data_IF_447777886361
#
_entry.id   IF_447777886361
#
_cell.length_a   1.000
_cell.length_b   1.000
_cell.length_c   1.000
_cell.angle_alpha   90.00
_cell.angle_beta   90.00
_cell.angle_gamma   90.00
#
_symmetry.space_group_name_H-M   'P 1'
#
loop_
_entity.id
_entity.type
_entity.pdbx_description
1 polymer ?
#
# COMPACT_ATOMS: atom_id res chain seq x y z
N UNK A 1 -2.64 -34.96 -61.42
CA UNK A 1 -1.74 -36.36 -60.89
C UNK A 1 -2.10 -36.98 -59.53
N UNK A 2 -3.15 -37.18 -59.12
CA UNK A 2 -3.00 -38.49 -58.23
C UNK A 2 -2.27 -38.65 -57.22
N UNK A 3 -2.72 -38.98 -56.20
CA UNK A 3 -3.51 -39.83 -55.03
C UNK A 3 -4.16 -39.52 -54.08
N UNK A 4 -5.35 -39.29 -53.81
CA UNK A 4 -5.89 -39.60 -52.70
C UNK A 4 -5.10 -40.60 -51.83
N UNK A 5 -5.66 -40.62 -50.07
CA UNK A 5 -6.02 -42.15 -49.79
C UNK A 5 -6.46 -41.40 -48.38
N UNK A 6 -7.90 -41.58 -48.01
CA UNK A 6 -8.78 -41.52 -46.72
C UNK A 6 -8.00 -42.97 -45.67
N UNK A 7 -8.33 -42.67 -44.31
CA UNK A 7 -9.05 -43.42 -43.57
C UNK A 7 -9.25 -42.71 -42.38
N UNK A 8 -10.65 -42.99 -42.05
CA UNK A 8 -11.27 -42.85 -40.70
C UNK A 8 -11.97 -43.64 -40.60
N UNK A 9 -12.64 -44.56 -39.64
CA UNK A 9 -12.66 -43.91 -37.66
C UNK A 9 -13.06 -45.27 -37.58
N UNK A 10 -12.76 -45.57 -35.66
CA UNK A 10 -13.16 -46.72 -35.05
C UNK A 10 -13.58 -46.45 -33.67
N UNK A 11 -15.12 -46.12 -33.19
CA UNK A 11 -15.53 -46.20 -32.17
C UNK A 11 -15.26 -47.12 -32.01
N UNK A 12 -15.33 -47.88 -30.37
CA UNK A 12 -16.07 -48.71 -29.81
C UNK A 12 -15.91 -48.58 -28.17
N UNK A 13 -16.95 -48.08 -27.24
CA UNK A 13 -17.90 -49.07 -26.21
C UNK A 13 -17.25 -49.58 -24.98
N UNK A 14 -17.75 -48.73 -23.80
CA UNK A 14 -18.41 -48.98 -22.87
C UNK A 14 -18.31 -50.26 -22.69
N UNK A 15 -17.58 -51.00 -20.49
CA UNK A 15 -18.51 -51.92 -19.83
C UNK A 15 -17.94 -51.36 -18.80
N UNK A 16 -19.16 -51.04 -18.07
CA UNK A 16 -19.47 -50.97 -16.70
C UNK A 16 -19.17 -52.51 -16.43
N UNK A 17 -18.42 -53.14 -15.14
CA UNK A 17 -19.04 -54.00 -14.08
C UNK A 17 -18.98 -53.83 -13.06
N UNK A 18 -20.05 -54.17 -12.31
CA UNK A 18 -20.49 -54.21 -10.65
C UNK A 18 -20.28 -55.57 -10.22
N UNK A 19 -19.62 -55.59 -9.43
CA UNK A 19 -19.84 -56.78 -8.04
C UNK A 19 -19.88 -56.66 -6.70
N UNK A 20 -21.12 -56.79 -6.31
CA UNK A 20 -20.55 -56.97 -4.76
C UNK A 20 -20.38 -58.07 -4.39
N UNK A 21 -20.04 -58.16 -2.82
CA UNK A 21 -19.90 -59.48 -2.19
C UNK A 21 -18.77 -59.75 -1.22
N UNK A 22 -18.58 -58.89 0.12
CA UNK A 22 -19.30 -59.98 0.84
C UNK A 22 -18.77 -59.56 2.34
N UNK A 23 -19.29 -59.74 3.55
CA UNK A 23 -19.35 -59.57 4.60
C UNK A 23 -18.39 -60.78 5.32
N UNK A 24 -17.51 -60.58 5.77
CA UNK A 24 -16.55 -61.26 7.34
C UNK A 24 -16.27 -60.55 8.14
N UNK A 25 -17.22 -60.51 9.04
CA UNK A 25 -16.96 -60.06 10.40
C UNK A 25 -15.65 -60.88 10.89
N UNK A 26 -14.63 -59.72 11.50
CA UNK A 26 -13.60 -60.13 12.80
C UNK A 26 -14.11 -58.88 13.76
N UNK A 27 -14.32 -59.70 15.03
CA UNK A 27 -14.12 -58.88 16.22
C UNK A 27 -12.66 -58.72 16.61
N UNK A 28 -12.44 -57.56 16.72
CA UNK A 28 -10.64 -56.97 17.60
C UNK A 28 -11.51 -55.84 18.17
N UNK A 29 -11.59 -56.93 19.94
CA UNK A 29 -11.34 -55.60 20.77
C UNK A 29 -10.84 -54.45 20.70
N UNK A 30 -11.18 -53.42 21.04
CA UNK A 30 -11.29 -51.91 21.25
C UNK A 30 -10.44 -51.76 22.88
N UNK A 31 -9.12 -51.47 22.55
CA UNK A 31 -9.05 -50.73 23.38
C UNK A 31 -8.98 -49.00 23.31
N UNK A 32 -9.62 -48.14 23.17
CA UNK A 32 -10.03 -47.02 23.72
C UNK A 32 -8.65 -46.46 24.49
N UNK A 33 -7.60 -46.29 23.78
CA UNK A 33 -6.47 -45.54 24.81
C UNK A 33 -7.19 -43.44 24.16
N UNK A 34 -7.64 -43.26 25.37
CA UNK A 34 -7.53 -41.75 25.38
C UNK A 34 -6.70 -40.80 24.89
N UNK A 35 -6.13 -40.75 24.31
CA UNK A 35 -5.28 -39.34 23.70
C UNK A 35 -5.24 -38.42 24.20
N UNK A 36 -4.96 -38.58 25.44
CA UNK A 36 -4.20 -37.18 26.29
C UNK A 36 -4.41 -35.88 25.71
N UNK A 37 -4.97 -34.96 25.10
CA UNK A 37 -4.76 -33.92 24.43
C UNK A 37 -4.06 -33.01 24.98
N UNK A 38 -2.49 -32.78 25.17
CA UNK A 38 -1.77 -32.08 25.85
C UNK A 38 -2.53 -30.57 25.44
N UNK A 39 -2.51 -29.51 26.21
CA UNK A 39 -3.13 -28.63 25.51
C UNK A 39 -2.01 -27.95 25.04
N UNK A 40 -2.10 -27.10 23.75
CA UNK A 40 -0.60 -26.27 23.24
C UNK A 40 -0.79 -25.58 24.03
N UNK A 41 0.74 -25.91 23.88
CA UNK A 41 1.32 -24.19 24.89
C UNK A 41 0.91 -23.11 24.09
N UNK A 42 0.58 -22.24 24.72
CA UNK A 42 0.75 -20.70 23.70
C UNK A 42 1.29 -20.68 23.11
N UNK A 43 1.37 -20.31 21.67
CA UNK A 43 2.18 -19.78 20.32
C UNK A 43 1.80 -18.57 20.74
N UNK A 44 3.04 -18.06 21.38
CA UNK A 44 3.12 -16.11 21.40
C UNK A 44 3.10 -16.37 19.60
N UNK A 45 1.67 -16.10 19.68
CA UNK A 45 1.33 -15.41 18.55
C UNK A 45 1.76 -13.53 18.71
N UNK A 46 2.96 -12.83 17.39
CA UNK A 46 3.14 -11.78 17.46
C UNK A 46 1.73 -11.10 17.07
N UNK A 47 1.78 -10.15 18.27
CA UNK A 47 0.51 -9.25 18.16
C UNK A 47 0.02 -8.37 16.47
N UNK A 48 0.28 -8.80 15.48
CA UNK A 48 -0.17 -8.87 14.19
C UNK A 48 -1.24 -9.68 13.57
N UNK A 49 -1.22 -10.70 14.96
CA UNK A 49 -2.54 -12.18 14.11
C UNK A 49 -3.82 -12.08 14.29
N UNK A 50 -4.56 -10.67 15.54
CA UNK A 50 -5.81 -10.77 15.83
C UNK A 50 -6.16 -9.96 15.18
N UNK A 51 -7.07 -9.70 14.40
CA UNK A 51 -8.23 -9.48 13.64
C UNK A 51 -8.79 -8.47 14.54
N UNK A 52 -8.48 -7.01 13.65
CA UNK A 52 -9.05 -6.10 15.04
C UNK A 52 -10.13 -5.83 14.74
N UNK A 53 -11.38 -5.43 15.55
CA UNK A 53 -12.55 -5.50 15.19
C UNK A 53 -13.39 -4.69 14.32
N UNK A 54 -13.58 -5.25 12.98
CA UNK A 54 -14.20 -4.46 11.69
C UNK A 54 -15.08 -3.30 12.07
N UNK A 55 -16.05 -3.55 13.21
CA UNK A 55 -16.88 -2.88 13.56
C UNK A 55 -16.39 -1.41 14.15
N UNK A 56 -15.36 -1.30 14.47
CA UNK A 56 -14.21 0.12 14.87
C UNK A 56 -14.45 0.82 14.67
N UNK A 57 -14.87 2.12 14.67
CA UNK A 57 -14.72 3.46 13.68
C UNK A 57 -13.47 3.95 14.51
N UNK A 58 -12.30 4.26 13.15
CA UNK A 58 -10.94 4.86 13.73
C UNK A 58 -11.63 6.35 13.65
N UNK A 59 -11.03 7.71 14.67
CA UNK A 59 -11.08 8.91 14.64
C UNK A 59 -10.55 9.87 13.51
N UNK A 60 -11.15 10.26 12.81
CA UNK A 60 -11.53 11.28 11.60
C UNK A 60 -10.51 12.65 12.36
N UNK A 61 -11.09 13.13 13.15
CA UNK A 61 -10.87 14.48 13.77
C UNK A 61 -10.08 14.37 14.72
N UNK A 62 -8.64 15.28 14.72
CA UNK A 62 -7.90 15.13 15.81
C UNK A 62 -6.59 16.31 15.06
N UNK A 63 -5.02 16.57 16.30
CA UNK A 63 -4.00 17.20 16.01
C UNK A 63 -3.46 16.24 14.68
N UNK A 64 -3.82 15.25 14.60
CA UNK A 64 -2.51 14.16 13.40
C UNK A 64 -3.85 13.47 12.82
N UNK A 65 -3.71 13.33 11.19
CA UNK A 65 -4.35 12.30 10.61
C UNK A 65 -4.43 11.11 11.08
N UNK A 66 -5.40 10.19 11.15
CA UNK A 66 -5.32 9.12 10.96
C UNK A 66 -5.03 8.22 9.86
N UNK A 67 -4.24 7.36 10.30
CA UNK A 67 -3.55 6.14 9.02
C UNK A 67 -2.31 6.48 9.19
N UNK A 68 -1.82 7.43 9.80
CA UNK A 68 -0.56 7.38 10.23
C UNK A 68 0.25 6.64 11.52
N UNK A 69 0.01 6.73 12.62
CA UNK A 69 0.55 5.59 13.74
C UNK A 69 -0.95 5.02 13.86
N UNK A 70 -1.92 5.11 13.22
CA UNK A 70 -3.00 3.95 13.63
C UNK A 70 -2.47 2.59 13.50
N UNK A 71 -2.53 1.60 13.84
CA UNK A 71 -2.06 0.09 13.82
C UNK A 71 -2.76 0.00 12.21
N UNK A 72 -1.94 -0.79 11.41
CA UNK A 72 -2.29 -0.85 9.99
C UNK A 72 -2.85 -2.04 10.10
N UNK A 73 -4.16 -1.40 9.04
CA UNK A 73 -5.33 -2.51 8.71
C UNK A 73 -4.44 -3.21 7.25
N UNK A 74 -5.47 -4.22 7.32
CA UNK A 74 -5.11 -5.40 5.95
C UNK A 74 -5.14 -4.79 4.54
N UNK A 75 -6.10 -4.03 4.16
CA UNK A 75 -6.10 -3.33 2.76
C UNK A 75 -5.92 -1.83 3.05
N UNK A 76 -5.22 -1.49 1.78
CA UNK A 76 -5.05 -0.04 1.61
C UNK A 76 -5.23 0.13 -0.21
N UNK A 77 -5.80 1.16 0.08
CA UNK A 77 -5.70 1.46 -1.33
C UNK A 77 -5.40 3.42 -1.67
N UNK A 78 -4.35 2.97 -2.76
CA UNK A 78 -4.09 4.46 -2.34
C UNK A 78 -4.31 5.07 -3.68
N UNK A 79 -4.45 6.56 -3.83
CA UNK A 79 -4.74 7.19 -5.29
C UNK A 79 -3.78 8.71 -4.82
N UNK A 80 -3.55 8.88 -5.87
CA UNK A 80 -2.86 10.44 -6.66
C UNK A 80 -3.45 10.65 -7.70
N UNK A 81 -3.61 12.29 -7.60
CA UNK A 81 -4.62 12.89 -8.22
C UNK A 81 -3.86 14.08 -9.09
N UNK A 82 -3.77 14.45 -10.15
CA UNK A 82 -3.74 15.86 -10.75
C UNK A 82 -4.85 16.95 -10.48
N UNK A 83 -4.62 18.15 -10.53
CA UNK A 83 -5.60 18.94 -10.66
C UNK A 83 -5.91 19.49 -11.49
N UNK A 84 -7.25 19.58 -12.30
CA UNK A 84 -7.32 20.32 -13.48
C UNK A 84 -7.78 21.50 -13.71
N UNK A 85 -8.41 22.03 -12.30
CA UNK A 85 -8.71 23.26 -12.29
C UNK A 85 -7.45 24.50 -11.72
N UNK A 86 -7.37 25.33 -12.36
CA UNK A 86 -6.39 26.59 -11.70
C UNK A 86 -6.81 27.51 -10.94
N UNK A 87 -7.94 27.27 -10.35
CA UNK A 87 -8.44 28.39 -9.39
C UNK A 87 -8.34 27.74 -8.31
N UNK A 88 -7.31 28.52 -7.05
CA UNK A 88 -7.36 28.23 -5.55
C UNK A 88 -8.77 28.01 -5.02
N UNK A 89 -9.71 28.77 -5.23
CA UNK A 89 -11.20 28.30 -4.50
C UNK A 89 -11.73 27.10 -4.84
N UNK A 90 -11.19 26.58 -5.66
CA UNK A 90 -11.73 25.91 -6.15
C UNK A 90 -11.45 24.08 -5.66
N UNK A 91 -9.94 24.39 -5.33
CA UNK A 91 -9.07 23.30 -4.70
C UNK A 91 -9.39 23.77 -3.02
N UNK A 92 -9.88 24.45 -2.84
CA UNK A 92 -10.28 25.01 -1.21
C UNK A 92 -11.84 24.28 -1.26
N UNK A 93 -12.39 24.70 -1.94
CA UNK A 93 -13.79 24.12 -2.15
C UNK A 93 -13.70 22.29 -2.04
N UNK A 94 -12.68 21.64 -3.19
CA UNK A 94 -12.44 20.44 -2.84
C UNK A 94 -12.33 19.52 -1.60
N UNK A 95 -11.00 20.46 -0.72
CA UNK A 95 -10.61 19.87 0.38
C UNK A 95 -11.70 19.89 1.25
N UNK A 96 -12.62 20.85 1.51
CA UNK A 96 -13.64 20.83 2.34
C UNK A 96 -15.05 19.62 2.11
N UNK A 97 -14.59 19.69 0.91
CA UNK A 97 -15.80 18.68 0.53
C UNK A 97 -15.42 17.31 0.39
N UNK A 98 -14.05 16.88 0.94
CA UNK A 98 -13.06 15.90 0.75
C UNK A 98 -12.80 15.58 2.47
N UNK A 99 -13.24 16.24 2.94
CA UNK A 99 -13.04 16.65 4.59
C UNK A 99 -13.95 15.49 5.09
N UNK A 100 -15.42 16.75 4.65
CA UNK A 100 -16.52 16.14 4.72
C UNK A 100 -17.12 14.87 4.96
N UNK A 101 -16.90 14.63 4.00
CA UNK A 101 -16.49 12.94 3.08
C UNK A 101 -16.04 12.42 3.80
N UNK A 102 -14.76 12.14 4.28
CA UNK A 102 -13.66 11.47 4.52
C UNK A 102 -14.75 10.85 6.42
N UNK A 103 -14.62 12.13 7.20
CA UNK A 103 -15.36 12.47 8.26
C UNK A 103 -16.24 11.48 8.13
N UNK A 104 -16.96 11.07 7.31
CA UNK A 104 -18.63 10.17 7.63
C UNK A 104 -18.24 8.96 7.03
N UNK A 105 -17.20 8.75 6.10
CA UNK A 105 -17.08 7.51 6.11
C UNK A 105 -16.41 6.96 6.93
N UNK A 106 -15.45 7.55 7.86
CA UNK A 106 -14.31 6.27 8.87
C UNK A 106 -15.29 6.10 9.93
N UNK A 107 -16.56 7.03 10.11
CA UNK A 107 -18.07 6.54 11.30
C UNK A 107 -18.85 5.26 10.23
N UNK A 108 -18.22 5.10 8.97
CA UNK A 108 -19.18 3.76 8.55
C UNK A 108 -20.51 4.20 7.44
N UNK A 109 -20.45 6.19 7.39
CA UNK A 109 -21.64 6.43 7.23
C UNK A 109 -21.22 6.94 5.57
N UNK A 110 -21.96 6.72 4.72
CA UNK A 110 -22.34 7.73 2.96
C UNK A 110 -20.99 8.29 3.20
N UNK A 111 -20.36 8.46 2.09
CA UNK A 111 -19.54 9.94 2.04
C UNK A 111 -20.86 11.31 2.06
N UNK A 112 -21.49 11.65 1.39
CA UNK A 112 -22.65 12.50 1.45
C UNK A 112 -24.57 11.70 2.14
N UNK A 113 -25.15 12.86 2.53
CA UNK A 113 -26.17 12.51 2.68
C UNK A 113 -27.30 11.62 1.26
N UNK A 114 -27.65 10.44 1.79
CA UNK A 114 -28.58 10.27 0.49
C UNK A 114 -29.02 11.25 -0.04
N UNK A 115 -30.36 11.86 0.25
CA UNK A 115 -31.15 12.59 -0.10
C UNK A 115 -31.26 13.62 -0.88
N UNK A 116 -29.67 14.07 -0.92
CA UNK A 116 -29.25 15.42 -1.23
C UNK A 116 -28.47 15.10 -2.60
N UNK A 117 -28.85 13.93 -3.22
CA UNK A 117 -27.85 13.60 -4.30
C UNK A 117 -26.68 13.92 -4.27
N UNK A 118 -25.87 13.54 -5.25
CA UNK A 118 -24.23 13.67 -5.53
C UNK A 118 -24.04 15.10 -5.72
N UNK A 119 -23.41 16.01 -4.70
CA UNK A 119 -22.70 17.43 -4.45
C UNK A 119 -21.33 17.45 -5.18
N UNK A 120 -20.47 17.60 -6.00
CA UNK A 120 -19.07 17.72 -6.66
C UNK A 120 -18.96 19.58 -5.86
N UNK A 121 -17.79 19.22 -5.44
CA UNK A 121 -16.99 20.07 -5.35
C UNK A 121 -17.13 21.61 -6.21
N UNK A 122 -16.85 21.48 -7.58
CA UNK A 122 -17.44 22.45 -8.45
C UNK A 122 -18.24 22.12 -9.52
N UNK A 123 -18.97 22.66 -9.58
CA UNK A 123 -19.82 21.96 -11.46
C UNK A 123 -19.41 21.65 -12.06
N UNK A 124 -19.01 21.14 -13.18
CA UNK A 124 -18.12 21.25 -14.06
C UNK A 124 -18.32 21.87 -15.30
N UNK A 125 -17.93 22.73 -16.40
CA UNK A 125 -18.28 23.09 -17.18
C UNK A 125 -19.40 22.68 -18.63
N UNK A 126 -20.42 22.77 -18.55
CA UNK A 126 -20.42 21.99 -19.76
C UNK A 126 -20.06 21.89 -21.09
N UNK A 127 -20.02 20.44 -21.50
CA UNK A 127 -18.72 20.15 -22.56
C UNK A 127 -19.43 20.77 -24.09
N UNK A 128 -18.11 21.72 -24.21
CA UNK A 128 -18.53 22.67 -25.80
C UNK A 128 -18.31 21.54 -26.77
N UNK A 129 -20.07 21.33 -26.92
CA UNK A 129 -20.62 20.69 -28.80
C UNK A 129 -20.47 19.48 -28.69
N UNK A 130 -21.53 19.27 -27.35
CA UNK A 130 -22.55 17.60 -27.74
C UNK A 130 -23.91 17.75 -27.73
N UNK A 131 -24.58 17.05 -28.70
CA UNK A 131 -25.45 17.51 -29.01
C UNK A 131 -26.30 16.87 -27.58
N UNK A 132 -27.25 18.03 -27.37
CA UNK A 132 -28.11 18.76 -25.82
C UNK A 132 -28.54 17.41 -25.17
N UNK A 133 -28.94 16.49 -26.28
CA UNK A 133 -29.46 15.36 -25.76
C UNK A 133 -29.41 14.46 -24.94
N UNK A 134 -27.91 14.38 -24.79
CA UNK A 134 -27.14 12.97 -23.87
C UNK A 134 -26.15 13.45 -22.39
N UNK A 135 -26.24 14.85 -21.77
CA UNK A 135 -26.30 15.19 -20.84
C UNK A 135 -27.12 14.25 -19.80
N UNK A 136 -26.47 13.57 -19.19
CA UNK A 136 -27.40 13.08 -17.79
C UNK A 136 -27.75 14.47 -16.81
N UNK A 137 -28.83 14.29 -16.88
CA UNK A 137 -29.16 16.06 -15.56
C UNK A 137 -28.58 15.26 -14.56
N UNK A 138 -27.79 16.40 -14.43
CA UNK A 138 -26.77 16.07 -13.06
C UNK A 138 -27.30 16.39 -11.64
N UNK A 139 -28.55 16.69 -11.99
CA UNK A 139 -29.06 16.67 -10.79
C UNK A 139 -30.07 15.22 -10.13
N UNK A 140 -29.42 13.92 -11.15
CA UNK A 140 -30.29 12.70 -11.05
C UNK A 140 -29.24 11.59 -10.18
N UNK A 141 -27.53 12.15 -10.36
CA UNK A 141 -26.84 11.48 -9.72
C UNK A 141 -27.12 11.10 -8.37
N UNK A 142 -26.46 9.60 -8.26
CA UNK A 142 -26.86 9.21 -6.95
C UNK A 142 -25.54 10.07 -5.91
N UNK A 143 -26.19 10.35 -4.22
CA UNK A 143 -25.04 10.84 -3.48
C UNK A 143 -23.73 10.21 -3.22
N UNK A 144 -24.01 8.40 -3.18
CA UNK A 144 -23.18 7.47 -3.02
C UNK A 144 -23.81 6.45 -4.12
N UNK A 145 -22.56 5.78 -4.11
CA UNK A 145 -22.64 4.29 -5.59
C UNK A 145 -23.18 3.52 -4.74
N UNK A 146 -23.07 3.30 -3.52
CA UNK A 146 -24.13 2.02 -1.99
C UNK A 146 -23.54 0.54 -2.02
N UNK A 147 -21.95 0.50 -2.50
CA UNK A 147 -21.53 -0.99 -2.54
C UNK A 147 -21.17 -1.34 -0.79
N UNK A 148 -20.99 -0.04 -0.22
CA UNK A 148 -21.14 0.03 0.89
C UNK A 148 -21.67 -0.57 2.06
N UNK A 149 -22.93 0.10 1.95
CA UNK A 149 -24.35 0.53 2.26
C UNK A 149 -24.73 -0.99 3.58
N UNK A 150 -24.50 -0.83 5.05
CA UNK A 150 -24.95 -1.78 5.70
C UNK A 150 -23.76 -2.75 6.47
N UNK A 151 -22.73 -2.24 5.26
CA UNK A 151 -20.93 -2.82 5.95
C UNK A 151 -20.60 -1.52 7.16
N UNK A 152 -20.08 -1.82 8.33
CA UNK A 152 -19.26 -1.61 9.15
C UNK A 152 -18.38 -1.30 8.88
N UNK A 153 -17.91 0.46 9.42
CA UNK A 153 -16.55 1.11 9.61
C UNK A 153 -15.54 0.48 8.81
N UNK A 154 -15.31 -0.83 9.21
CA UNK A 154 -14.07 -1.39 9.18
C UNK A 154 -12.77 -0.69 9.39
N UNK A 155 -13.07 0.14 10.49
CA UNK A 155 -11.37 0.92 10.74
C UNK A 155 -10.83 1.99 9.55
N UNK A 156 -11.55 2.10 9.10
CA UNK A 156 -11.36 3.44 7.54
C UNK A 156 -10.86 4.24 8.17
N UNK A 157 -9.13 4.83 7.81
CA UNK A 157 -8.70 6.01 7.96
C UNK A 157 -8.35 6.38 6.69
N UNK A 158 -8.38 7.69 6.06
CA UNK A 158 -8.13 8.56 5.25
C UNK A 158 -7.23 9.65 5.56
N UNK A 159 -6.06 9.39 4.73
CA UNK A 159 -5.46 10.38 5.24
C UNK A 159 -4.52 11.35 3.57
N UNK A 160 -4.76 12.61 3.56
CA UNK A 160 -4.17 13.20 2.48
C UNK A 160 -3.20 13.95 2.80
N UNK A 161 -2.35 13.86 1.33
CA UNK A 161 -0.75 14.45 0.88
C UNK A 161 -1.13 15.75 -0.11
N UNK A 162 0.07 16.41 -0.30
CA UNK A 162 0.33 17.66 -1.06
C UNK A 162 1.17 17.29 -1.74
N UNK A 163 1.54 16.88 -2.81
CA UNK A 163 2.27 16.53 -4.15
C UNK A 163 3.03 18.30 -4.31
N UNK A 164 4.39 18.05 -4.93
CA UNK A 164 5.33 19.30 -5.26
C UNK A 164 4.18 20.17 -6.33
N UNK A 165 3.39 19.26 -6.96
CA UNK A 165 2.99 19.84 -7.92
C UNK A 165 1.48 21.10 -7.59
N UNK A 166 1.17 20.73 -6.24
CA UNK A 166 0.65 21.35 -6.04
C UNK A 166 1.10 23.16 -6.04
N UNK A 167 2.38 23.08 -5.53
CA UNK A 167 2.73 24.49 -4.95
C UNK A 167 3.66 24.67 -6.33
N UNK A 168 3.92 23.97 -7.01
CA UNK A 168 4.92 24.30 -8.39
C UNK A 168 5.09 23.25 -9.57
N UNK A 169 4.26 23.42 -10.64
CA UNK A 169 3.99 22.29 -11.37
C UNK A 169 4.47 23.16 -13.17
N UNK A 170 5.37 22.06 -13.57
CA UNK A 170 5.98 22.91 -14.95
C UNK A 170 6.48 23.97 -14.93
N UNK A 171 7.42 24.57 -13.49
CA UNK A 171 7.60 25.71 -13.20
C UNK A 171 6.69 27.09 -12.75
N UNK A 172 5.31 26.37 -12.95
CA UNK A 172 4.09 27.62 -12.92
C UNK A 172 3.73 27.43 -11.61
N UNK A 173 3.32 28.67 -10.73
CA UNK A 173 2.56 28.62 -9.32
C UNK A 173 1.11 28.93 -9.54
N UNK A 174 0.31 28.05 -10.15
CA UNK A 174 -0.97 27.91 -10.21
C UNK A 174 -1.82 28.62 -9.12
N UNK A 175 -1.75 28.47 -8.09
CA UNK A 175 -2.35 28.87 -6.92
C UNK A 175 -2.14 29.89 -5.85
N UNK A 176 -0.67 30.52 -6.25
CA UNK A 176 -0.57 31.47 -5.33
C UNK A 176 0.18 30.70 -3.96
N UNK A 177 0.76 29.24 -4.19
CA UNK A 177 1.26 28.72 -3.06
C UNK A 177 2.71 28.89 -3.12
N UNK A 178 3.69 28.50 -3.85
CA UNK A 178 4.73 28.63 -4.51
C UNK A 178 5.63 28.73 -2.92
N UNK A 179 5.75 30.37 -2.38
CA UNK A 179 6.42 30.57 -1.10
C UNK A 179 5.97 29.60 -0.18
N UNK A 180 4.68 29.28 -0.31
CA UNK A 180 4.67 28.21 0.83
C UNK A 180 4.95 26.66 1.04
N UNK A 181 5.50 25.85 -0.27
CA UNK A 181 6.25 25.05 -0.29
C UNK A 181 7.13 24.65 1.30
N UNK A 182 6.64 23.92 1.82
CA UNK A 182 7.93 23.59 2.66
C UNK A 182 9.19 22.85 2.09
N UNK A 183 10.38 23.40 2.96
CA UNK A 183 11.73 23.23 2.32
C UNK A 183 12.18 21.79 2.01
N UNK A 184 11.50 21.20 2.96
CA UNK A 184 11.77 19.52 3.05
C UNK A 184 11.11 18.80 1.80
N UNK A 185 9.96 18.92 1.76
CA UNK A 185 8.84 18.87 0.28
C UNK A 185 10.13 19.23 -1.18
N UNK A 186 11.20 18.27 -1.53
CA UNK A 186 11.89 18.34 -2.43
C UNK A 186 11.25 17.89 -3.68
N UNK A 187 11.80 17.78 -4.81
CA UNK A 187 11.66 16.91 -5.47
C UNK A 187 12.24 15.42 -5.12
N UNK A 188 11.91 14.33 -5.13
CA UNK A 188 12.08 13.26 -5.12
C UNK A 188 13.82 12.68 -6.33
N UNK A 189 15.08 12.75 -5.98
CA UNK A 189 15.98 12.09 -6.09
C UNK A 189 15.80 10.85 -6.76
N UNK A 190 16.72 10.59 -8.37
CA UNK A 190 16.89 9.49 -8.62
C UNK A 190 18.24 8.37 -7.98
N UNK A 191 17.47 7.38 -7.42
CA UNK A 191 18.33 6.23 -6.81
C UNK A 191 19.27 5.48 -7.76
N UNK A 192 19.48 5.98 -8.97
CA UNK A 192 20.49 4.64 -10.13
C UNK A 192 20.15 4.10 -10.77
N UNK A 193 20.43 2.82 -10.38
CA UNK A 193 20.33 1.27 -10.81
C UNK A 193 18.94 0.91 -9.96
N UNK A 194 18.16 1.35 -9.43
CA UNK A 194 17.05 0.44 -8.52
C UNK A 194 16.50 1.39 -9.14
N UNK A 195 16.20 2.07 -9.82
CA UNK A 195 14.94 3.22 -10.01
C UNK A 195 14.82 2.91 -11.60
N UNK A 196 13.53 2.42 -11.93
CA UNK A 196 12.76 2.72 -13.62
C UNK A 196 11.53 3.19 -13.47
N UNK A 197 11.32 4.24 -13.00
CA UNK A 197 10.25 5.07 -12.59
C UNK A 197 9.70 4.97 -13.96
N UNK A 198 8.08 4.87 -13.53
CA UNK A 198 6.66 5.01 -14.50
C UNK A 198 6.26 6.74 -14.23
N UNK A 199 6.37 6.95 -15.58
CA UNK A 199 5.88 8.74 -15.35
C UNK A 199 4.50 8.44 -14.55
N UNK A 200 3.59 7.62 -15.63
CA UNK A 200 2.13 7.28 -15.04
C UNK A 200 1.96 7.06 -13.99
N UNK A 201 3.12 6.62 -13.20
CA UNK A 201 2.91 6.12 -11.58
C UNK A 201 3.68 6.50 -10.40
N UNK A 202 3.69 7.69 -11.20
CA UNK A 202 5.00 8.79 -10.12
C UNK A 202 4.54 10.17 -10.11
N UNK A 203 4.73 10.43 -8.85
CA UNK A 203 3.82 11.96 -8.34
C UNK A 203 2.50 11.98 -8.41
N UNK A 204 2.16 13.28 -7.77
CA UNK A 204 0.78 14.10 -8.26
C UNK A 204 0.11 14.94 -7.53
N UNK A 205 -0.07 15.61 -7.99
CA UNK A 205 -0.65 17.24 -7.19
C UNK A 205 -1.37 16.99 -6.06
N UNK A 206 -1.92 16.09 -5.84
CA UNK A 206 -2.61 15.40 -3.98
C UNK A 206 -2.70 14.02 -4.07
N UNK A 207 -2.69 13.37 -2.66
CA UNK A 207 -3.08 11.81 -2.97
C UNK A 207 -3.82 11.58 -1.62
N UNK A 208 -4.52 10.45 -1.65
CA UNK A 208 -5.53 10.12 -1.11
C UNK A 208 -4.53 8.57 -0.59
N UNK A 209 -4.28 8.39 1.45
CA UNK A 209 -4.44 6.84 1.81
C UNK A 209 -5.81 6.42 2.09
N UNK A 210 -6.40 5.24 1.93
CA UNK A 210 -7.66 4.89 2.40
C UNK A 210 -6.88 3.44 2.99
N UNK A 211 -6.89 3.00 4.36
CA UNK A 211 -6.98 1.70 4.86
C UNK A 211 -7.95 1.26 5.82
N UNK A 212 -8.35 0.21 5.08
CA UNK A 212 -9.68 -0.54 6.19
C UNK A 212 -9.43 -1.84 6.28
N UNK A 213 -10.26 -2.73 7.33
CA UNK A 213 -9.99 -3.98 7.59
C UNK A 213 -10.87 -4.97 6.28
N UNK A 214 -11.59 -4.05 5.38
CA UNK A 214 -12.47 -4.81 4.11
C UNK A 214 -11.85 -4.06 2.73
N UNK A 215 -11.82 -4.91 2.06
CA UNK A 215 -10.59 -3.96 0.70
C UNK A 215 -12.24 -2.84 -0.04
N UNK A 216 -13.52 -3.45 -0.28
CA UNK A 216 -14.24 -2.59 -0.64
C UNK A 216 -14.87 -1.41 -0.26
N UNK A 217 -14.38 -1.09 1.30
CA UNK A 217 -14.67 -0.41 2.13
C UNK A 217 -13.24 1.07 1.78
N UNK A 218 -12.23 0.35 1.67
CA UNK A 218 -11.18 1.24 0.99
C UNK A 218 -11.28 2.03 -0.22
N UNK A 219 -11.36 0.95 -1.38
CA UNK A 219 -11.46 1.66 -2.29
C UNK A 219 -12.95 2.23 -2.67
N UNK A 220 -14.19 1.71 -1.91
CA UNK A 220 -15.36 2.98 -1.83
C UNK A 220 -14.78 4.26 -1.63
N UNK A 221 -14.28 4.51 -0.43
CA UNK A 221 -13.74 5.42 -0.06
C UNK A 221 -12.64 6.58 -0.78
N UNK A 222 -12.06 6.19 -2.04
CA UNK A 222 -11.13 7.02 -3.08
C UNK A 222 -12.23 6.90 -3.92
N UNK A 223 -13.15 6.24 -4.25
CA UNK A 223 -14.42 6.19 -5.20
C UNK A 223 -14.74 6.96 -4.83
N UNK A 224 -15.62 7.47 -4.07
CA UNK A 224 -16.58 8.68 -3.33
C UNK A 224 -15.28 9.76 -3.86
N UNK A 225 -14.61 9.73 -2.89
CA UNK A 225 -13.52 11.01 -3.03
C UNK A 225 -13.28 11.55 -4.31
N UNK A 226 -13.08 11.02 -5.55
CA UNK A 226 -12.70 10.66 -6.80
C UNK A 226 -14.15 11.42 -7.27
N UNK A 227 -15.18 11.33 -7.46
CA UNK A 227 -16.82 11.53 -7.73
C UNK A 227 -16.69 12.80 -7.62
N UNK A 228 -16.30 13.27 -6.16
CA UNK A 228 -16.38 14.62 -5.40
C UNK A 228 -15.52 15.66 -5.78
N UNK A 229 -14.83 15.03 -6.39
CA UNK A 229 -13.48 16.11 -7.25
C UNK A 229 -13.52 16.13 -9.02
N UNK A 230 -14.69 15.72 -9.15
CA UNK A 230 -14.72 15.83 -10.95
C UNK A 230 -14.96 17.34 -10.97
N UNK A 231 -14.11 17.48 -12.30
CA UNK A 231 -14.36 19.15 -12.85
C UNK A 231 -13.23 19.79 -11.81
N UNK A 232 -12.38 19.37 -10.58
CA UNK A 232 -11.63 19.80 -10.26
C UNK A 232 -9.50 18.82 -10.31
N UNK A 233 -9.85 17.82 -9.78
CA UNK A 233 -9.05 16.96 -10.09
C UNK A 233 -9.59 15.43 -10.85
N UNK A 234 -8.46 15.04 -10.97
CA UNK A 234 -8.20 13.47 -11.87
C UNK A 234 -7.61 12.25 -11.36
N UNK A 235 -7.76 11.15 -10.65
CA UNK A 235 -6.79 10.12 -11.10
C UNK A 235 -5.64 10.27 -11.76
N UNK A 236 -4.49 10.08 -11.29
CA UNK A 236 -3.41 10.14 -12.03
C UNK A 236 -3.16 9.07 -11.77
N UNK A 237 -3.10 7.79 -10.71
CA UNK A 237 -2.09 6.74 -10.87
C UNK A 237 -3.10 6.37 -9.31
N UNK A 238 -3.41 4.78 -8.94
CA UNK A 238 -3.67 4.03 -8.07
C UNK A 238 -2.86 2.97 -7.58
N UNK A 239 -2.65 2.67 -6.21
CA UNK A 239 -2.17 1.36 -5.96
C UNK A 239 -3.14 0.85 -5.01
N UNK A 240 -3.84 -0.27 -5.29
CA UNK A 240 -4.49 -1.53 -4.12
C UNK A 240 -3.36 -1.97 -3.39
N UNK A 241 -3.00 -2.65 -2.25
CA UNK A 241 -2.29 -3.47 -1.32
C UNK A 241 -3.11 -3.87 -0.33
N UNK A 242 -2.47 -4.95 -0.13
CA UNK A 242 -2.88 -5.46 1.52
C UNK A 242 -1.59 -6.13 2.21
N UNK A 243 -2.11 -6.54 3.39
CA UNK A 243 -0.86 -7.60 4.44
C UNK A 243 -1.58 -8.67 4.81
N UNK A 244 -0.83 -9.78 4.72
CA UNK A 244 -1.52 -11.05 5.47
C UNK A 244 -2.18 -11.12 6.62
N UNK A 245 -3.77 -11.59 6.74
CA UNK A 245 -5.14 -11.39 7.61
C UNK A 245 -4.33 -12.56 8.69
N UNK A 246 -3.72 -13.03 8.47
CA UNK A 246 -2.69 -14.09 9.21
C UNK A 246 -1.63 -14.25 8.87
N UNK A 247 -0.56 -14.32 9.93
CA UNK A 247 1.11 -14.36 9.65
C UNK A 247 1.35 -12.74 9.40
N UNK A 248 3.11 -13.17 8.30
CA UNK A 248 3.49 -11.74 8.53
C UNK A 248 4.59 -11.87 7.65
N UNK A 249 4.14 -12.34 6.39
CA UNK A 249 5.24 -12.99 5.48
C UNK A 249 4.60 -11.89 4.39
N UNK A 250 5.80 -11.38 3.65
CA UNK A 250 5.94 -10.45 1.97
C UNK A 250 6.08 -11.30 1.46
N UNK A 251 5.68 -11.36 0.12
CA UNK A 251 6.10 -12.01 -0.89
C UNK A 251 7.17 -12.77 -1.02
N UNK A 252 8.39 -12.25 -0.65
CA UNK A 252 9.65 -13.38 -0.78
C UNK A 252 9.65 -13.97 -0.01
N UNK A 253 8.53 -14.92 0.93
CA UNK A 253 8.34 -15.92 1.69
C UNK A 253 9.30 -15.41 2.87
N UNK A 254 9.62 -14.46 3.35
CA UNK A 254 10.32 -13.62 4.67
C UNK A 254 9.25 -12.86 5.67
N UNK A 255 9.72 -12.73 6.69
CA UNK A 255 8.60 -11.83 8.04
C UNK A 255 8.58 -10.37 7.52
N UNK A 256 7.71 -10.01 7.42
CA UNK A 256 7.55 -8.55 7.18
C UNK A 256 7.81 -7.81 8.85
N UNK A 257 7.87 -8.17 9.96
CA UNK A 257 8.01 -7.72 10.95
C UNK A 257 9.62 -6.07 10.89
N UNK A 258 8.72 -5.49 10.84
CA UNK A 258 9.42 -4.37 10.21
C UNK A 258 10.37 -4.07 11.57
N UNK A 259 11.82 -4.71 11.25
CA UNK A 259 12.86 -3.84 12.93
C UNK A 259 13.39 -2.66 11.88
N UNK A 260 12.43 -1.43 11.78
CA UNK A 260 12.83 -0.25 11.86
C UNK A 260 13.79 0.09 13.20
N UNK A 261 14.93 0.22 12.15
CA UNK A 261 16.24 0.62 13.29
C UNK A 261 15.74 1.95 13.93
N UNK A 262 16.41 2.12 15.09
CA UNK A 262 15.99 3.55 15.99
C UNK A 262 14.47 3.38 16.50
N UNK A 263 13.16 2.26 16.53
CA UNK A 263 12.50 1.64 17.26
C UNK A 263 12.49 2.49 19.20
N UNK A 264 13.38 2.41 19.92
CA UNK A 264 13.42 2.77 20.76
C UNK A 264 13.44 4.86 20.73
N UNK A 265 13.27 5.45 20.03
CA UNK A 265 13.61 6.62 19.81
C UNK A 265 11.71 7.15 19.90
N UNK A 266 11.58 7.96 20.81
CA UNK A 266 9.93 8.48 20.99
C UNK A 266 9.51 8.72 19.45
N UNK A 267 8.66 7.69 19.22
CA UNK A 267 7.86 7.97 17.95
C UNK A 267 7.37 9.40 16.91
N UNK A 268 7.13 10.12 18.15
CA UNK A 268 6.70 11.08 17.89
C UNK A 268 7.69 12.18 17.67
N UNK A 269 8.77 12.22 18.06
CA UNK A 269 9.95 13.13 17.40
C UNK A 269 10.35 12.78 16.35
N UNK A 270 9.84 11.53 15.67
CA UNK A 270 10.77 11.09 14.27
C UNK A 270 9.80 11.31 12.85
N UNK A 271 8.03 11.43 13.35
CA UNK A 271 7.48 11.35 12.32
C UNK A 271 6.52 12.85 12.16
N UNK A 272 6.10 13.48 13.25
CA UNK A 272 5.62 14.54 13.55
C UNK A 272 6.70 15.82 13.07
N UNK A 273 6.38 17.01 12.28
CA UNK A 273 6.87 18.30 11.96
C UNK A 273 6.64 19.06 13.22
N UNK A 274 7.54 19.56 13.58
CA UNK A 274 7.54 20.90 14.81
C UNK A 274 8.08 21.79 14.20
N UNK A 275 9.20 22.59 14.96
CA UNK A 275 8.93 24.13 14.59
C UNK A 275 10.03 24.29 13.29
N UNK A 276 10.61 23.04 12.87
CA UNK A 276 11.79 23.29 11.58
C UNK A 276 10.77 23.21 10.34
N UNK A 277 9.32 23.38 10.56
CA UNK A 277 8.40 23.05 9.51
C UNK A 277 7.68 24.27 9.30
N UNK A 278 7.07 24.86 7.91
CA UNK A 278 6.36 26.15 7.97
C UNK A 278 4.97 26.05 9.20
N UNK A 279 4.23 26.62 9.91
CA UNK A 279 3.47 26.28 10.65
C UNK A 279 2.33 25.73 10.27
N UNK A 280 2.03 25.46 9.13
CA UNK A 280 0.59 24.69 8.65
C UNK A 280 1.44 23.52 8.41
N UNK A 281 2.59 23.04 8.54
CA UNK A 281 2.88 21.82 8.82
C UNK A 281 2.96 21.16 10.49
N UNK A 282 2.64 22.07 11.21
CA UNK A 282 3.01 21.80 12.32
C UNK A 282 1.75 20.53 13.04
N UNK A 283 2.51 19.32 13.60
CA UNK A 283 1.67 17.91 14.12
C UNK A 283 1.83 17.14 12.94
N UNK A 284 2.06 17.90 11.15
CA UNK A 284 1.49 16.88 10.02
C UNK A 284 3.16 16.39 9.81
N UNK A 285 3.34 15.34 8.59
CA UNK A 285 4.35 14.61 8.83
C UNK A 285 4.76 14.88 6.95
N UNK A 286 5.55 13.80 6.49
CA UNK A 286 5.85 13.31 5.45
C UNK A 286 5.71 12.08 4.78
N UNK A 287 4.81 12.30 3.73
CA UNK A 287 4.75 10.52 3.30
C UNK A 287 5.69 10.23 2.01
N UNK A 288 6.47 9.21 2.15
CA UNK A 288 6.61 8.88 0.85
C UNK A 288 6.71 7.57 0.40
N UNK A 289 5.79 7.28 -0.44
CA UNK A 289 5.66 5.86 -1.20
C UNK A 289 6.40 5.48 -2.36
N UNK A 290 6.38 4.26 -2.33
CA UNK A 290 7.49 3.50 -3.73
C UNK A 290 6.64 2.57 -3.71
N UNK A 291 6.34 2.35 -5.55
CA UNK A 291 6.21 1.18 -5.67
C UNK A 291 7.35 -0.09 -6.24
N UNK A 292 8.00 -1.02 -5.50
CA UNK A 292 8.73 -1.62 -5.68
C UNK A 292 8.38 -2.92 -6.16
N UNK A 293 8.39 -3.68 -7.38
CA UNK A 293 8.18 -4.70 -8.37
C UNK A 293 9.61 -5.62 -7.52
N UNK A 294 8.99 -6.54 -7.72
CA UNK A 294 9.58 -7.87 -7.33
C UNK A 294 10.04 -8.95 -8.64
N UNK A 295 11.37 -9.61 -8.71
CA UNK A 295 11.58 -10.14 -10.20
C UNK A 295 11.40 -11.93 -9.03
N UNK A 296 10.45 -12.26 -8.81
CA UNK A 296 9.67 -13.17 -8.06
C UNK A 296 10.12 -14.42 -9.58
N UNK A 297 10.03 -14.69 -10.27
CA UNK A 297 10.63 -15.67 -11.33
C UNK A 297 12.13 -16.24 -11.19
N UNK A 298 12.82 -14.71 -11.29
CA UNK A 298 14.14 -14.87 -10.93
C UNK A 298 14.44 -15.48 -9.06
N UNK A 299 13.75 -15.12 -8.40
CA UNK A 299 13.98 -15.24 -6.64
C UNK A 299 13.62 -16.76 -6.62
N UNK A 300 12.51 -17.24 -7.00
CA UNK A 300 12.34 -18.39 -6.84
C UNK A 300 13.16 -19.47 -7.17
N UNK A 301 14.07 -19.19 -8.52
CA UNK A 301 15.48 -19.66 -8.98
C UNK A 301 16.25 -20.22 -7.99
N UNK A 302 16.52 -18.88 -7.05
CA UNK A 302 17.41 -18.88 -6.06
C UNK A 302 17.81 -19.93 -5.49
N UNK A 303 18.75 -20.48 -4.88
CA UNK A 303 18.57 -21.61 -3.47
C UNK A 303 18.24 -20.82 -2.19
N UNK A 304 17.71 -21.65 -1.60
CA UNK A 304 16.98 -21.04 -0.17
C UNK A 304 18.20 -20.05 0.72
N UNK A 305 19.51 -21.12 0.53
CA UNK A 305 20.94 -20.23 1.21
C UNK A 305 20.96 -19.05 0.78
N UNK A 306 20.69 -18.91 -0.58
CA UNK A 306 20.91 -17.91 -0.77
C UNK A 306 19.76 -16.50 -0.82
N UNK A 307 19.00 -16.64 -0.74
CA UNK A 307 17.45 -15.90 -0.45
C UNK A 307 17.87 -15.40 1.19
N UNK A 308 18.00 -16.64 2.20
CA UNK A 308 18.81 -16.14 3.45
C UNK A 308 19.70 -15.42 3.65
N UNK A 309 20.71 -15.39 2.72
CA UNK A 309 22.23 -14.82 2.87
C UNK A 309 22.01 -13.41 2.21
N UNK A 310 20.93 -13.06 1.31
CA UNK A 310 20.63 -11.75 1.03
C UNK A 310 19.72 -10.60 1.43
N UNK A 311 18.98 -11.59 2.31
CA UNK A 311 18.04 -10.84 3.27
C UNK A 311 18.34 -10.55 4.21
N UNK A 312 19.24 -11.81 5.01
CA UNK A 312 20.25 -11.88 6.31
C UNK A 312 19.27 -12.05 7.58
N UNK A 313 18.19 -13.09 7.08
CA UNK A 313 17.46 -13.95 7.74
C UNK A 313 16.75 -15.31 7.32
N UNK A 314 16.47 -16.76 8.09
CA UNK A 314 16.24 -17.17 7.75
C UNK A 314 14.88 -17.99 7.44
N UNK A 315 14.60 -17.85 6.25
CA UNK A 315 13.31 -18.43 5.64
C UNK A 315 12.02 -19.12 6.67
N UNK A 316 12.42 -20.17 7.26
CA UNK A 316 11.26 -20.91 8.04
C UNK A 316 11.71 -20.50 9.40
N UNK A 317 12.24 -19.48 9.87
CA UNK A 317 12.33 -19.05 11.11
C UNK A 317 10.61 -18.59 12.06
N UNK A 318 10.83 -19.27 12.63
CA UNK A 318 9.05 -18.99 13.38
C UNK A 318 8.14 -19.67 13.01
N UNK A 319 8.02 -20.92 11.81
CA UNK A 319 7.06 -21.62 11.57
C UNK A 319 6.72 -23.01 12.71
N UNK A 320 5.50 -23.35 12.79
CA UNK A 320 5.28 -24.58 13.45
C UNK A 320 5.87 -25.79 13.07
N UNK A 321 6.62 -26.08 13.73
CA UNK A 321 7.09 -27.50 13.74
C UNK A 321 8.75 -27.42 13.20
N UNK A 322 8.89 -26.38 13.07
CA UNK A 322 10.46 -25.76 12.86
C UNK A 322 11.19 -26.32 14.39
N UNK A 323 11.87 -27.50 13.90
CA UNK A 323 12.70 -28.36 14.98
C UNK A 323 14.10 -27.65 16.36
N UNK A 324 13.72 -25.94 15.64
CA UNK A 324 15.11 -25.43 15.92
C UNK A 324 14.18 -23.73 16.12
N UNK A 325 13.50 -23.50 17.17
CA UNK A 325 13.03 -22.76 17.33
C UNK A 325 14.06 -21.51 18.24
N UNK A 326 14.54 -22.06 19.10
CA UNK A 326 15.73 -21.31 20.01
C UNK A 326 17.41 -21.27 19.40
N UNK A 327 17.61 -21.60 18.60
CA UNK A 327 18.99 -21.62 17.79
C UNK A 327 19.03 -20.54 16.93
N UNK A 328 18.41 -19.52 17.28
CA UNK A 328 19.19 -18.28 16.42
C UNK A 328 20.34 -17.70 17.21
N UNK A 329 20.93 -18.35 17.49
CA UNK A 329 22.40 -18.16 17.52
C UNK A 329 22.60 -17.92 16.08
N UNK A 330 22.38 -16.67 15.74
CA UNK A 330 23.08 -16.18 14.09
C UNK A 330 23.98 -17.45 13.99
N UNK A 331 24.26 -18.43 13.03
CA UNK A 331 24.82 -19.59 12.61
C UNK A 331 26.19 -18.70 12.15
N UNK A 332 26.61 -18.15 13.26
CA UNK A 332 28.12 -17.88 13.38
C UNK A 332 28.87 -18.63 12.04
N UNK A 333 28.82 -19.69 12.37
CA UNK A 333 29.65 -20.69 10.97
C UNK A 333 29.73 -20.96 9.52
N UNK A 334 28.42 -20.22 9.11
CA UNK A 334 28.86 -19.85 7.65
C UNK A 334 28.26 -18.48 7.34
N UNK A 335 27.46 -17.59 7.73
CA UNK A 335 26.92 -16.60 7.13
C UNK A 335 26.93 -15.59 6.87
N UNK A 336 27.11 -15.13 8.03
CA UNK A 336 27.16 -13.45 8.54
C UNK A 336 28.66 -13.45 9.24
N UNK A 337 29.79 -12.76 8.83
CA UNK A 337 30.89 -11.86 8.66
C UNK A 337 30.46 -11.00 8.83
N UNK A 338 30.86 -9.70 9.89
CA UNK A 338 30.68 -8.50 9.64
C UNK A 338 30.50 -7.71 8.18
N UNK A 339 32.04 -8.23 7.37
CA UNK A 339 31.75 -8.27 6.07
C UNK A 339 30.97 -8.55 4.75
N UNK A 340 29.67 -9.24 5.46
CA UNK A 340 28.68 -9.91 4.31
C UNK A 340 27.41 -9.52 5.21
N UNK A 341 27.21 -8.87 6.19
CA UNK A 341 25.69 -8.26 6.50
C UNK A 341 25.52 -7.42 5.43
N UNK A 342 23.75 -8.08 5.15
CA UNK A 342 23.52 -7.03 3.61
C UNK A 342 23.18 -5.49 4.09
N UNK A 343 23.89 -4.96 3.78
CA UNK A 343 23.85 -3.24 3.42
C UNK A 343 22.02 -2.58 4.64
N UNK A 344 21.12 -3.19 3.80
CA UNK A 344 19.81 -2.77 4.29
C UNK A 344 19.58 -3.23 6.15
N UNK A 345 20.33 -4.25 6.66
CA UNK A 345 20.66 -4.46 8.06
C UNK A 345 21.28 -3.77 8.85
N UNK A 346 22.39 -3.30 8.28
CA UNK A 346 23.79 -2.65 8.82
C UNK A 346 23.63 -1.03 8.66
N UNK A 347 22.66 -0.59 7.86
CA UNK A 347 22.69 1.01 7.68
C UNK A 347 21.85 1.90 8.95
N UNK A 348 22.43 1.65 9.69
CA UNK A 348 22.31 2.57 11.27
C UNK A 348 23.47 4.06 10.78
N UNK A 349 22.44 4.97 10.38
CA UNK A 349 23.00 6.08 9.90
C UNK A 349 22.80 6.77 11.01
N UNK A 350 23.94 7.27 11.87
CA UNK A 350 24.01 7.92 13.26
C UNK A 350 23.23 9.03 13.05
N UNK A 351 22.45 9.41 14.21
CA UNK A 351 22.05 10.73 13.91
C UNK A 351 21.04 11.12 12.94
N UNK A 352 20.50 10.22 12.02
CA UNK A 352 19.16 10.44 10.95
C UNK A 352 18.05 9.88 11.77
N UNK A 353 17.05 10.60 11.54
CA UNK A 353 15.42 10.39 12.00
C UNK A 353 15.22 9.28 11.47
N UNK A 354 14.52 8.55 12.23
CA UNK A 354 13.98 6.85 12.09
C UNK A 354 12.56 7.42 11.10
N UNK A 355 12.39 6.36 10.45
CA UNK A 355 11.03 6.58 9.74
C UNK A 355 9.65 5.80 10.17
N UNK A 356 8.75 6.12 10.34
CA UNK A 356 7.62 5.30 10.55
C UNK A 356 7.05 3.96 9.04
N UNK A 357 7.84 2.61 9.01
CA UNK A 357 7.01 2.16 7.63
C UNK A 357 5.67 1.31 7.65
N UNK A 358 5.12 1.44 6.75
CA UNK A 358 3.83 0.93 6.92
C UNK A 358 3.62 0.49 5.40
N UNK A 359 4.49 -0.76 5.16
CA UNK A 359 4.42 -0.64 3.74
C UNK A 359 3.49 -2.04 4.04
N UNK A 360 3.16 -2.24 2.27
CA UNK A 360 1.76 -3.70 2.17
C UNK A 360 2.61 -4.48 0.56
N UNK A 361 1.91 -5.58 0.68
CA UNK A 361 1.94 -6.20 -0.32
C UNK A 361 1.07 -5.51 -1.47
N UNK A 362 1.80 -5.76 -2.80
CA UNK A 362 0.89 -5.82 -3.92
C UNK A 362 1.08 -6.93 -4.97
N UNK A 363 -0.23 -7.26 -6.04
CA UNK A 363 -0.21 -8.34 -7.16
C UNK A 363 -1.13 -7.88 -8.01
N UNK A 364 -1.15 -6.84 -8.97
CA UNK A 364 -1.41 -6.57 -10.15
C UNK A 364 -1.77 -7.44 -11.37
N UNK A 365 -1.36 -9.00 -10.96
CA UNK A 365 -1.67 -9.67 -12.34
C UNK A 365 0.12 -10.45 -12.73
N UNK A 366 -0.47 -10.28 -13.93
CA UNK A 366 1.15 -10.36 -15.07
C UNK A 366 0.51 -9.28 -16.01
N UNK A 367 2.37 -8.81 -16.45
CA UNK A 367 2.56 -8.12 -17.30
C UNK A 367 3.61 -8.36 -18.13
N UNK A 368 3.74 -8.06 -19.53
CA UNK A 368 4.77 -8.26 -20.00
C UNK A 368 6.23 -7.43 -19.21
N UNK A 369 7.15 -8.36 -19.61
CA UNK A 369 8.42 -7.67 -18.37
C UNK A 369 9.63 -7.77 -19.31
N UNK A 370 10.45 -6.45 -19.56
CA UNK A 370 11.93 -7.23 -19.87
C UNK A 370 13.00 -6.94 -18.98
N UNK A 371 13.25 -8.78 -18.48
CA UNK A 371 14.20 -8.09 -17.05
C UNK A 371 15.50 -7.23 -17.55
N UNK A 372 16.05 -7.16 -16.19
CA UNK A 372 17.13 -6.42 -17.06
C UNK A 372 18.25 -6.39 -16.60
N UNK A 373 18.59 -7.72 -16.04
CA UNK A 373 20.01 -8.36 -15.75
C UNK A 373 19.92 -9.73 -16.08
N UNK A 374 21.27 -9.58 -16.92
CA UNK A 374 21.49 -11.46 -17.36
C UNK A 374 21.10 -12.88 -16.31
N UNK A 375 20.54 -13.44 -16.87
CA UNK A 375 20.29 -13.55 -18.34
C UNK A 375 18.93 -12.64 -18.62
N UNK A 376 19.10 -12.15 -19.60
CA UNK A 376 17.90 -11.52 -20.15
C UNK A 376 16.39 -12.11 -20.38
N UNK A 377 15.28 -11.89 -19.92
CA UNK A 377 13.95 -12.72 -20.10
C UNK A 377 13.03 -11.29 -20.81
N UNK A 378 12.36 -11.95 -21.73
CA UNK A 378 11.40 -11.14 -22.39
C UNK A 378 10.03 -11.94 -22.35
N UNK A 379 8.77 -11.58 -21.13
CA UNK A 379 7.71 -12.51 -21.13
C UNK A 379 7.03 -12.28 -20.15
N UNK A 380 5.89 -12.63 -20.08
CA UNK A 380 4.32 -12.33 -19.14
C UNK A 380 5.39 -12.42 -17.63
N UNK A 381 5.49 -12.06 -16.53
CA UNK A 381 5.74 -12.00 -15.16
C UNK A 381 4.85 -11.37 -14.45
N UNK A 382 4.84 -11.99 -13.14
CA UNK A 382 4.13 -10.94 -11.71
C UNK A 382 4.52 -9.71 -11.94
N UNK A 383 3.40 -9.33 -12.19
CA UNK A 383 3.36 -7.64 -11.81
C UNK A 383 3.48 -7.19 -10.24
N UNK A 384 4.11 -7.54 -9.17
CA UNK A 384 3.34 -7.96 -7.78
C UNK A 384 4.74 -7.69 -6.94
N UNK A 385 5.07 -7.15 -5.44
CA UNK A 385 5.65 -6.91 -4.77
C UNK A 385 5.68 -6.25 -3.52
N UNK A 386 6.58 -5.18 -3.25
CA UNK A 386 5.82 -4.26 -2.21
C UNK A 386 5.56 -2.69 -2.36
N UNK A 387 4.70 -2.21 -2.23
CA UNK A 387 4.27 -0.85 -1.99
C UNK A 387 4.97 -0.47 -0.59
N UNK A 388 6.11 0.08 -0.91
CA UNK A 388 6.43 0.95 0.26
C UNK A 388 6.04 2.08 0.71
N UNK A 389 5.80 2.41 2.34
CA UNK A 389 4.90 3.74 2.49
C UNK A 389 5.81 3.83 3.71
N UNK A 390 6.15 4.92 3.91
CA UNK A 390 6.66 5.76 5.31
C UNK A 390 6.17 7.01 5.85
N UNK A 391 6.34 7.47 6.79
CA UNK A 391 6.04 8.29 7.37
C UNK A 391 7.12 9.54 8.29
N UNK A 392 7.43 10.14 7.95
CA UNK A 392 9.05 11.42 8.68
C UNK A 392 8.55 12.54 8.62
N UNK A 393 9.31 13.27 9.75
CA UNK A 393 9.56 14.36 10.03
C UNK A 393 10.14 15.23 9.09
N UNK A 394 11.38 14.40 8.38
CA UNK A 394 11.98 15.30 7.39
C UNK A 394 12.96 14.13 6.05
N UNK A 395 12.19 14.11 5.22
CA UNK A 395 12.40 13.02 4.03
C UNK A 395 13.83 13.51 3.70
N UNK A 396 14.30 14.52 3.52
CA UNK A 396 15.82 14.39 3.42
C UNK A 396 17.38 13.79 4.60
N UNK A 397 16.44 13.79 5.60
CA UNK A 397 17.38 12.68 6.67
C UNK A 397 17.04 12.02 6.40
N UNK A 398 15.84 11.12 6.19
CA UNK A 398 14.94 10.21 6.43
C UNK A 398 15.07 9.04 5.61
N UNK A 399 14.22 9.25 4.35
CA UNK A 399 14.03 8.10 3.63
C UNK A 399 15.40 8.72 2.48
N UNK A 400 15.29 9.38 1.89
CA UNK A 400 16.53 9.79 1.16
C UNK A 400 17.77 9.64 1.44
N UNK A 401 17.82 9.59 2.60
CA UNK A 401 19.45 9.49 2.98
C UNK A 401 19.80 8.26 2.93
N UNK A 402 18.84 7.36 3.36
CA UNK A 402 19.22 5.58 3.50
C UNK A 402 18.91 5.35 2.42
N UNK A 403 18.28 5.80 1.51
CA UNK A 403 17.77 5.41 0.13
C UNK A 403 19.12 5.56 -0.63
N UNK A 404 19.88 6.56 -0.72
CA UNK A 404 20.85 7.22 -1.39
C UNK A 404 21.93 5.81 -0.81
N UNK A 405 22.05 5.70 0.04
CA UNK A 405 22.84 4.81 1.05
C UNK A 405 23.00 3.23 0.53
N UNK A 406 21.82 2.74 0.73
CA UNK A 406 21.59 1.72 -0.06
C UNK A 406 21.68 1.69 -1.46
N UNK A 407 21.37 2.70 -2.27
CA UNK A 407 21.79 2.34 -3.65
C UNK A 407 23.48 2.68 -4.04
N UNK A 408 23.58 3.20 -3.35
CA UNK A 408 25.35 3.33 -3.55
C UNK A 408 26.16 1.84 -3.02
N UNK A 409 25.79 0.88 -2.49
CA UNK A 409 25.91 -0.39 -2.29
C UNK A 409 25.52 -1.24 -2.80
N UNK A 410 25.99 -2.41 -3.65
CA UNK A 410 26.17 -3.53 -4.71
C UNK A 410 24.92 -4.62 -3.42
N UNK A 411 23.99 -4.36 -3.31
CA UNK A 411 23.47 -5.41 -2.68
C UNK A 411 22.65 -6.37 -3.38
N UNK A 412 22.46 -7.84 -2.89
CA UNK A 412 22.47 -8.82 -3.63
C UNK A 412 20.72 -8.57 -3.71
N UNK A 413 20.24 -7.88 -3.03
CA UNK A 413 18.89 -7.37 -3.37
C UNK A 413 18.40 -6.83 -4.89
N UNK A 414 19.60 -5.55 -5.21
CA UNK A 414 19.13 -4.88 -5.64
C UNK A 414 18.80 -5.12 -7.50
N UNK A 415 19.36 -6.80 -7.77
CA UNK A 415 18.83 -7.30 -8.82
C UNK A 415 17.36 -7.92 -8.66
N UNK A 416 16.82 -7.97 -7.46
CA UNK A 416 15.27 -8.48 -7.52
C UNK A 416 13.99 -7.74 -7.48
N UNK A 417 14.78 -6.24 -7.10
CA UNK A 417 14.04 -5.02 -6.36
C UNK A 417 14.19 -4.00 -7.43
N UNK A 418 12.88 -3.44 -7.95
CA UNK A 418 12.88 -2.37 -9.02
C UNK A 418 11.71 -1.58 -8.79
N UNK A 419 12.41 -0.07 -8.20
CA UNK A 419 11.23 0.92 -7.55
C UNK A 419 10.77 1.34 -9.40
N UNK A 420 9.14 1.38 -9.44
CA UNK A 420 8.49 1.43 -11.01
C UNK A 420 8.18 2.86 -10.56
N UNK A 421 7.55 3.14 -9.53
CA UNK A 421 6.54 4.31 -9.49
C UNK A 421 6.71 4.78 -7.67
N UNK A 422 5.99 5.77 -7.44
CA UNK A 422 6.09 6.45 -6.12
C UNK A 422 5.73 8.61 -6.22
N UNK A 423 6.35 8.51 -5.27
CA UNK A 423 5.94 9.92 -4.84
C UNK A 423 6.43 10.27 -3.12
N UNK A 424 6.69 11.77 -3.34
CA UNK A 424 7.04 12.31 -2.05
C UNK A 424 5.97 13.51 -1.72
N UNK A 425 5.38 13.38 -0.44
CA UNK A 425 3.96 14.30 -0.47
C UNK A 425 3.89 14.90 1.32
N UNK A 426 3.30 16.24 1.22
CA UNK A 426 3.72 16.97 2.61
C UNK A 426 1.99 16.34 3.01
N UNK A 427 1.87 15.87 4.36
CA UNK A 427 0.77 15.73 4.80
C UNK A 427 0.25 16.62 6.00
N UNK A 428 -0.50 17.76 5.76
CA UNK A 428 -0.92 18.46 6.63
C UNK A 428 -0.88 17.61 7.97
N UNK A 429 -1.34 18.57 9.41
CA UNK A 429 -1.91 18.08 10.57
C UNK A 429 -3.77 17.46 9.99
N UNK A 430 -3.93 16.60 11.34
CA UNK A 430 -4.91 16.36 11.54
C UNK A 430 -5.85 18.00 11.38
N UNK A 431 -7.30 17.46 11.07
CA UNK A 431 -8.50 18.58 11.36
C UNK A 431 -9.24 18.70 12.48
N UNK A 432 -9.63 19.70 13.12
CA UNK A 432 -10.70 19.98 14.17
C UNK A 432 -11.85 19.89 13.65
N UNK A 433 -13.10 19.60 14.46
CA UNK A 433 -14.48 19.36 13.46
C UNK A 433 -14.93 21.30 13.34
N UNK A 434 -15.61 21.32 11.67
CA UNK A 434 -15.74 22.49 11.42
C UNK A 434 -14.64 23.41 10.56
N UNK A 435 -13.37 22.82 10.66
CA UNK A 435 -12.03 22.80 9.66
C UNK A 435 -12.06 22.03 8.66
N UNK A 436 -11.18 22.08 7.70
CA UNK A 436 -11.09 20.95 6.99
C UNK A 436 -9.10 21.31 6.85
N UNK A 437 -9.18 19.90 6.40
CA UNK A 437 -7.78 19.43 6.13
C UNK A 437 -6.91 20.38 5.52
N UNK A 438 -5.63 20.85 5.74
CA UNK A 438 -4.97 21.51 4.87
C UNK A 438 -5.36 23.18 4.61
N UNK A 439 -5.97 23.04 5.72
CA UNK A 439 -6.70 24.97 5.82
C UNK A 439 -5.55 25.49 6.24
N UNK A 440 -4.75 25.52 7.28
CA UNK A 440 -3.57 26.23 7.46
C UNK A 440 -2.53 26.64 6.24
N UNK A 441 -2.63 25.80 5.13
CA UNK A 441 -2.21 26.60 4.12
C UNK A 441 -2.80 27.07 2.97
N UNK A 442 -4.01 27.22 3.52
CA UNK A 442 -4.91 27.91 2.25
C UNK A 442 -4.98 29.19 3.00
N UNK A 443 -5.49 29.52 3.89
CA UNK A 443 -6.27 30.37 5.01
C UNK A 443 -5.22 30.75 6.22
N UNK A 444 -4.22 31.09 5.84
CA UNK A 444 -3.06 31.69 7.48
C UNK A 444 -3.66 33.45 7.44
N UNK A 445 -4.01 33.34 8.94
CA UNK A 445 -3.92 34.70 9.43
C UNK A 445 -2.80 34.97 9.43
#
# INVERSE_FOLDING_TARGET
MNRLINHQPSLVRSMLVFLAIGLMGFAASSAIGTAQTTPAKDIVTSNWGKSLDPNQAEPFWGGHQGGIETKPQHFMYFAAFDLTSKNRDDVIKLLKAWTAAAARMSEGETAQPLESGLKLAVTPAAPKGGDADETPDAGLRAADTGEVLGMPPSRLTITFGFGVGLFLKDGKDRFGLAARRPEALVDMPNFGSIDQMVKEHTDGDLVIQACAEDPQVAFHAVRQLARIAEGVAQIRWVQTSYRPIAGDRHLLGFSAEEKSPGMNAPQAQTIWVDKEGPDWMRGGSYVVVRRIRFALEHWDQMPQAYQESALGEMKHHGVPGDKNPTNVKSSSDNVVTEDNTPPHLTIVIPGRDAMLRRSYSYNDGVNFTTERWPPWRQGLEYDAGMFFVCFQRDPRTGFIAVFHELASHDSRLNQFWTHVGGGLFAVPPGAKQGEYIGQGLFESH
#
